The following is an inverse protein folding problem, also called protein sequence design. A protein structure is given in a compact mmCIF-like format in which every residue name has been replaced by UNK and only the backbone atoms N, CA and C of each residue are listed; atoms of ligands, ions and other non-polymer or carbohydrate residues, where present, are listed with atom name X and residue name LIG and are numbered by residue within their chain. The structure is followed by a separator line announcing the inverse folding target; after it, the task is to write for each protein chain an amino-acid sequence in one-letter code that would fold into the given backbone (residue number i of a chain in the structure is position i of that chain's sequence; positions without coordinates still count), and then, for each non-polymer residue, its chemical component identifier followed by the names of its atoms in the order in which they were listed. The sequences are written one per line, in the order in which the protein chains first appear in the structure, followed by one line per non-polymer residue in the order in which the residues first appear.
data_IF_679648414213
#
_entry.id   IF_679648414213
#
_cell.length_a   1.000
_cell.length_b   1.000
_cell.length_c   1.000
_cell.angle_alpha   90.00
_cell.angle_beta   90.00
_cell.angle_gamma   90.00
#
_symmetry.space_group_name_H-M   'P 1'
#
loop_
_entity.id
_entity.type
_entity.pdbx_description
1 polymer ?
#
# COMPACT_ATOMS: atom_id res chain seq x y z
N UNK A 1 2.05 13.33 12.64
CA UNK A 1 3.09 12.14 12.58
C UNK A 1 3.85 11.85 14.11
N UNK A 2 3.92 11.02 14.63
CA UNK A 2 4.68 9.99 15.87
C UNK A 2 5.91 9.72 15.68
N UNK A 3 7.13 10.38 16.11
CA UNK A 3 8.01 9.88 15.98
C UNK A 3 8.42 8.98 17.00
N UNK A 4 9.35 7.23 17.04
CA UNK A 4 9.88 6.83 17.50
C UNK A 4 11.46 6.95 17.27
N UNK A 5 12.30 6.73 18.39
CA UNK A 5 13.72 6.04 18.35
C UNK A 5 14.34 4.92 18.96
N UNK A 6 15.08 4.08 18.58
CA UNK A 6 15.78 3.15 19.18
C UNK A 6 16.56 3.72 20.00
N UNK A 7 16.59 3.80 21.52
CA UNK A 7 17.94 4.28 21.73
C UNK A 7 18.94 3.73 22.57
N UNK A 8 18.17 2.05 22.28
CA UNK A 8 19.06 1.12 22.85
C UNK A 8 18.82 -0.60 21.54
N UNK A 9 19.85 -0.78 20.62
CA UNK A 9 19.93 -1.43 19.74
C UNK A 9 19.95 -3.08 20.63
N UNK A 10 20.43 -3.29 21.98
CA UNK A 10 20.87 -4.42 22.72
C UNK A 10 19.11 -4.83 23.36
N UNK A 11 18.44 -3.90 23.86
CA UNK A 11 17.14 -3.97 24.57
C UNK A 11 16.02 -3.71 23.35
N UNK A 12 16.24 -2.83 22.19
CA UNK A 12 15.49 -2.81 21.20
C UNK A 12 14.54 -1.84 21.90
N UNK A 13 14.56 -1.15 22.80
CA UNK A 13 13.52 -0.12 23.36
C UNK A 13 13.53 1.10 22.42
N UNK A 14 12.26 1.00 21.95
CA UNK A 14 11.35 3.08 21.34
C UNK A 14 10.88 3.45 22.29
N UNK A 15 11.93 4.65 22.31
CA UNK A 15 11.42 5.61 23.11
C UNK A 15 10.44 6.58 21.29
N UNK A 16 8.76 6.80 22.30
CA UNK A 16 8.08 7.26 21.48
C UNK A 16 8.21 8.93 21.86
N UNK A 17 8.49 9.55 21.16
CA UNK A 17 8.07 11.12 21.40
C UNK A 17 6.29 11.55 21.96
N UNK A 18 6.48 12.31 23.25
CA UNK A 18 4.89 12.28 23.84
C UNK A 18 4.31 13.34 22.67
N UNK A 19 2.90 12.90 21.90
CA UNK A 19 1.99 13.37 21.41
C UNK A 19 2.23 13.17 19.78
N UNK A 20 1.45 13.98 19.15
CA UNK A 20 1.81 13.61 17.49
C UNK A 20 2.21 15.44 17.02
N UNK A 21 2.96 15.58 15.79
CA UNK A 21 3.67 16.52 15.57
C UNK A 21 2.63 16.84 14.13
N UNK A 22 1.98 17.58 13.97
CA UNK A 22 0.85 18.41 12.40
C UNK A 22 2.04 18.45 11.49
N UNK A 23 1.86 17.64 10.61
CA UNK A 23 2.82 17.68 9.53
C UNK A 23 2.23 18.80 8.28
N UNK A 24 2.15 19.89 8.82
CA UNK A 24 1.92 20.84 8.06
C UNK A 24 1.89 21.49 6.39
N UNK A 25 2.87 20.91 6.41
CA UNK A 25 3.78 21.53 4.66
C UNK A 25 3.24 19.87 4.06
N UNK A 26 2.39 18.67 4.38
CA UNK A 26 2.06 18.09 3.46
C UNK A 26 0.70 17.90 3.23
N UNK A 27 0.17 19.75 2.91
CA UNK A 27 -0.89 19.72 2.32
C UNK A 27 -1.11 20.94 1.44
N UNK A 28 -2.39 20.57 0.52
CA UNK A 28 -2.96 22.16 -0.19
C UNK A 28 -3.60 22.70 0.54
N UNK A 29 -3.26 24.52 0.61
CA UNK A 29 -4.97 25.09 0.70
C UNK A 29 -6.28 24.44 0.70
N UNK A 30 -7.19 24.48 1.26
CA UNK A 30 -8.51 23.78 1.29
C UNK A 30 -8.49 22.53 0.83
N UNK A 31 -7.76 21.74 1.10
CA UNK A 31 -7.75 20.59 0.78
C UNK A 31 -7.81 19.72 1.65
N UNK A 32 -8.05 18.10 2.04
CA UNK A 32 -7.81 17.16 3.27
C UNK A 32 -6.33 16.35 2.76
N UNK A 33 -5.52 15.98 3.25
CA UNK A 33 -4.61 15.28 2.98
C UNK A 33 -4.62 13.58 3.79
N UNK A 34 -4.89 12.41 2.75
CA UNK A 34 -5.11 11.01 3.23
C UNK A 34 -3.87 10.56 2.47
N UNK A 35 -3.52 9.07 2.59
CA UNK A 35 -3.38 7.90 2.41
C UNK A 35 -1.83 8.20 2.16
N UNK A 36 -1.17 8.27 3.22
CA UNK A 36 0.42 8.31 3.38
C UNK A 36 1.17 7.10 3.07
N UNK A 37 1.92 7.30 1.80
CA UNK A 37 2.65 6.44 1.29
C UNK A 37 4.26 6.99 0.99
N UNK A 38 5.09 6.36 2.35
CA UNK A 38 6.30 6.80 2.65
C UNK A 38 7.08 5.74 1.51
N UNK A 39 8.55 6.16 0.56
CA UNK A 39 9.22 5.22 0.17
C UNK A 39 10.84 6.08 0.54
N UNK A 40 11.75 5.34 1.13
CA UNK A 40 13.13 5.87 0.97
C UNK A 40 13.81 5.55 -0.08
N UNK A 41 14.86 6.22 -0.73
CA UNK A 41 15.52 6.69 -1.72
C UNK A 41 17.16 6.54 -1.10
N UNK A 42 17.33 5.25 -1.34
CA UNK A 42 18.89 4.52 -0.70
C UNK A 42 19.90 5.70 -1.14
N UNK A 43 20.04 5.91 -2.43
CA UNK A 43 21.13 6.56 -2.65
C UNK A 43 21.67 7.76 -1.70
N UNK A 44 20.52 9.06 -2.36
CA UNK A 44 20.93 10.17 -2.52
C UNK A 44 20.43 10.42 -0.28
N UNK A 45 19.51 9.63 0.21
CA UNK A 45 19.09 8.92 1.74
C UNK A 45 17.86 10.22 2.08
N UNK A 46 17.13 10.40 0.65
CA UNK A 46 15.63 10.96 1.25
C UNK A 46 14.75 9.98 1.08
N UNK A 47 14.02 10.39 2.03
CA UNK A 47 12.27 9.97 2.43
C UNK A 47 11.60 10.78 1.87
N UNK A 48 10.63 10.03 0.92
CA UNK A 48 9.87 10.46 0.05
C UNK A 48 8.08 10.28 0.90
N UNK A 49 7.34 11.15 0.95
CA UNK A 49 6.10 10.47 1.65
C UNK A 49 5.40 11.47 1.04
N UNK A 50 4.64 10.30 0.01
CA UNK A 50 3.59 10.60 -1.28
C UNK A 50 2.22 10.67 -0.52
N UNK A 51 1.02 11.64 -0.75
CA UNK A 51 -0.23 11.23 -0.50
C UNK A 51 -1.07 12.01 -1.23
N UNK A 52 -2.21 11.54 -0.98
CA UNK A 52 -3.35 12.52 -2.48
C UNK A 52 -4.39 13.47 -1.38
N UNK A 53 -4.12 14.90 -2.40
CA UNK A 53 -5.00 16.42 -1.77
C UNK A 53 -6.33 16.57 -2.21
N UNK A 54 -7.63 16.24 -1.19
CA UNK A 54 -8.75 16.44 -2.02
C UNK A 54 -9.46 17.82 -1.54
N UNK A 55 -10.40 18.32 -2.68
CA UNK A 55 -10.90 19.67 -2.32
C UNK A 55 -11.29 19.33 -0.70
N UNK A 56 -11.54 19.98 0.10
CA UNK A 56 -12.59 20.06 1.29
C UNK A 56 -14.09 19.52 1.54
N UNK A 57 -14.72 19.87 0.16
CA UNK A 57 -16.22 20.51 -0.25
C UNK A 57 -16.25 19.05 -1.10
N UNK A 58 -15.60 18.40 -1.50
CA UNK A 58 -15.80 16.96 -2.25
C UNK A 58 -15.40 15.94 -1.76
N UNK A 59 -16.91 15.34 -1.68
CA UNK A 59 -16.59 13.69 -1.21
C UNK A 59 -16.14 12.31 -2.19
N UNK A 60 -15.90 11.42 -2.10
CA UNK A 60 -15.89 10.31 -2.74
C UNK A 60 -16.70 10.23 -3.70
N UNK A 61 -18.32 10.32 -3.00
CA UNK A 61 -19.91 9.75 -3.86
C UNK A 61 -19.61 11.09 -4.72
N UNK A 62 -19.11 12.18 -4.71
CA UNK A 62 -19.40 13.31 -5.40
C UNK A 62 -18.18 13.22 -6.80
N UNK A 63 -17.14 12.74 -6.92
CA UNK A 63 -16.36 12.37 -7.76
C UNK A 63 -17.01 11.19 -8.94
N UNK A 64 -17.28 9.68 -8.04
CA UNK A 64 -18.08 9.14 -8.65
C UNK A 64 -19.31 9.49 -9.55
N UNK A 65 -20.15 10.20 -8.56
CA UNK A 65 -21.61 10.65 -9.46
C UNK A 65 -21.24 11.46 -10.58
N UNK A 66 -20.64 12.24 -10.89
CA UNK A 66 -19.70 13.36 -11.63
C UNK A 66 -19.00 12.41 -12.44
N UNK A 67 -18.29 11.52 -12.61
CA UNK A 67 -16.56 10.86 -13.04
C UNK A 67 -16.00 11.95 -13.22
N UNK A 68 -15.68 12.89 -12.46
CA UNK A 68 -15.00 13.50 -12.36
C UNK A 68 -13.87 13.63 -11.09
N UNK A 69 -12.66 13.00 -11.16
CA UNK A 69 -11.67 13.47 -10.41
C UNK A 69 -11.02 14.69 -9.63
N UNK A 70 -10.95 14.81 -8.32
CA UNK A 70 -10.28 15.92 -7.73
C UNK A 70 -8.88 16.17 -7.17
N UNK A 71 -8.94 14.74 -7.08
CA UNK A 71 -7.69 14.33 -6.07
C UNK A 71 -6.18 14.95 -6.77
N UNK A 72 -5.59 15.31 -6.23
CA UNK A 72 -4.01 15.34 -6.34
C UNK A 72 -2.66 14.81 -6.08
N UNK A 73 -2.12 13.95 -6.64
CA UNK A 73 -1.00 13.52 -6.50
C UNK A 73 0.17 14.32 -5.81
N UNK A 74 0.80 14.26 -4.90
CA UNK A 74 1.56 15.26 -3.86
C UNK A 74 2.59 14.52 -3.28
N UNK A 75 3.66 14.85 -2.86
CA UNK A 75 4.56 14.15 -1.73
C UNK A 75 5.75 15.50 -1.03
N UNK A 76 5.83 15.35 -0.08
CA UNK A 76 7.01 15.94 0.62
C UNK A 76 8.42 14.97 1.15
N UNK A 77 9.59 16.02 0.92
CA UNK A 77 10.42 15.33 1.09
C UNK A 77 11.26 15.71 2.46
N UNK A 78 11.89 14.45 3.15
CA UNK A 78 13.53 14.75 4.14
C UNK A 78 14.54 14.20 3.58
N UNK A 79 15.28 15.22 3.72
CA UNK A 79 16.79 14.34 4.26
C UNK A 79 17.47 13.84 5.60
N UNK A 80 16.62 14.15 6.23
CA UNK A 80 17.22 14.52 8.12
C UNK A 80 16.65 13.49 8.75
N UNK A 81 15.70 11.90 7.97
CA UNK A 81 15.45 11.13 8.60
C UNK A 81 13.69 11.43 9.41
N UNK A 82 12.79 12.35 8.72
CA UNK A 82 11.69 12.73 8.90
C UNK A 82 11.63 13.96 10.07
N UNK A 83 12.52 14.85 10.29
CA UNK A 83 12.50 15.65 10.85
C UNK A 83 12.40 16.99 10.70
N UNK A 84 12.74 17.38 9.38
CA UNK A 84 12.05 18.53 8.39
C UNK A 84 11.33 18.00 7.29
N UNK A 85 10.33 18.88 7.05
CA UNK A 85 10.13 18.57 5.37
C UNK A 85 10.06 19.85 4.88
N UNK A 86 10.31 19.13 2.92
CA UNK A 86 10.31 20.26 1.99
C UNK A 86 8.75 20.53 2.03
N UNK A 87 8.29 21.96 1.15
CA UNK A 87 7.19 22.39 0.77
C UNK A 87 6.27 21.10 -0.30
N UNK A 88 4.99 21.13 -0.35
CA UNK A 88 4.69 19.87 -1.08
C UNK A 88 4.99 20.40 -2.80
N UNK A 89 5.17 19.02 -3.28
CA UNK A 89 4.93 19.06 -4.68
C UNK A 89 3.54 18.17 -5.32
N UNK A 90 3.15 19.06 -6.27
CA UNK A 90 1.81 18.63 -6.92
C UNK A 90 2.23 18.11 -8.01
N UNK A 91 2.68 16.68 -8.80
CA UNK A 91 2.89 16.03 -9.81
C UNK A 91 1.92 15.60 -10.41
N UNK A 92 0.20 16.03 -10.28
CA UNK A 92 -0.78 15.89 -11.03
C UNK A 92 -0.48 15.94 -12.25
N UNK A 93 -0.25 17.05 -12.85
CA UNK A 93 -0.14 17.62 -14.13
C UNK A 93 0.50 16.77 -15.09
N UNK A 94 2.11 16.83 -14.09
CA UNK A 94 2.87 16.58 -14.83
C UNK A 94 3.07 14.69 -15.35
N UNK A 95 2.51 14.15 -14.44
CA UNK A 95 2.55 12.84 -14.23
C UNK A 95 0.96 11.72 -14.91
N UNK A 96 0.35 12.98 -14.34
CA UNK A 96 -1.43 11.86 -14.70
C UNK A 96 -1.74 12.69 -15.43
N UNK A 97 -1.96 14.15 -15.88
CA UNK A 97 -2.06 14.89 -17.15
C UNK A 97 -3.85 14.44 -17.44
N UNK A 98 -3.49 14.40 -18.91
CA UNK A 98 -4.80 14.24 -19.49
C UNK A 98 -5.43 12.77 -18.80
N UNK A 99 -5.01 11.51 -18.41
CA UNK A 99 -5.58 10.52 -18.13
C UNK A 99 -6.41 11.01 -16.99
N UNK A 100 -6.60 11.74 -16.54
CA UNK A 100 -7.41 12.12 -15.01
C UNK A 100 -8.85 12.39 -15.41
N UNK A 101 -8.61 12.33 -16.74
CA UNK A 101 -10.58 12.93 -17.54
C UNK A 101 -10.74 11.43 -17.67
N UNK A 102 -10.56 10.43 -17.41
CA UNK A 102 -10.61 8.58 -17.69
C UNK A 102 -11.09 8.45 -15.84
N UNK A 103 -10.60 9.23 -15.07
CA UNK A 103 -10.96 8.68 -13.53
C UNK A 103 -12.08 9.43 -12.56
N UNK A 104 -12.44 8.79 -12.00
CA UNK A 104 -12.80 9.12 -10.71
C UNK A 104 -12.33 9.69 -9.43
N UNK A 105 -12.41 9.35 -8.19
CA UNK A 105 -11.44 8.82 -7.66
C UNK A 105 -10.16 7.87 -7.31
N UNK A 106 -8.92 8.72 -7.32
CA UNK A 106 -7.53 7.98 -6.95
C UNK A 106 -7.18 8.34 -5.81
N UNK A 107 -6.18 7.13 -5.56
CA UNK A 107 -5.19 7.38 -4.31
C UNK A 107 -3.97 6.45 -4.17
N UNK A 108 -2.76 6.58 -3.44
CA UNK A 108 -1.80 6.15 -3.31
C UNK A 108 -1.98 4.98 -2.39
N UNK A 109 -0.84 4.27 -2.60
CA UNK A 109 -0.85 3.05 -0.96
C UNK A 109 -3.01 3.07 -0.71
N UNK A 110 -2.94 3.10 0.61
CA UNK A 110 -1.97 3.56 1.90
C UNK A 110 -0.63 2.43 2.26
N UNK A 111 0.08 3.09 3.16
CA UNK A 111 1.49 2.16 3.27
C UNK A 111 2.67 2.36 2.47
N UNK A 112 3.42 1.71 3.08
CA UNK A 112 5.15 1.81 2.22
C UNK A 112 4.91 1.78 0.89
N UNK A 113 5.51 2.56 0.16
CA UNK A 113 6.36 2.66 -1.63
C UNK A 113 7.63 1.08 -1.72
N UNK A 114 8.35 1.13 -2.46
CA UNK A 114 9.25 0.38 -2.68
C UNK A 114 10.38 0.66 -3.72
N UNK A 115 11.43 0.69 -2.77
CA UNK A 115 12.40 0.90 -4.14
C UNK A 115 13.44 -0.34 -4.33
N UNK A 116 13.58 -0.71 -5.88
CA UNK A 116 13.77 -2.10 -5.96
C UNK A 116 15.55 -2.29 -6.10
N UNK A 117 15.94 -3.81 -6.16
CA UNK A 117 17.28 -3.76 -6.21
C UNK A 117 17.77 -2.43 -7.58
N UNK A 118 17.12 -2.44 -8.54
CA UNK A 118 17.34 -1.69 -9.71
C UNK A 118 17.93 0.16 -9.42
N UNK A 119 17.39 0.49 -8.11
CA UNK A 119 17.06 1.71 -7.77
C UNK A 119 15.60 2.24 -8.24
N UNK A 120 14.93 1.77 -8.88
CA UNK A 120 13.69 2.28 -9.29
C UNK A 120 12.85 2.55 -7.80
N UNK A 121 12.17 3.67 -7.90
CA UNK A 121 11.32 3.80 -6.91
C UNK A 121 10.12 3.68 -7.38
N UNK A 122 8.87 2.83 -6.87
CA UNK A 122 7.55 2.37 -7.09
C UNK A 122 6.89 2.66 -5.50
N UNK A 123 5.79 3.65 -6.10
CA UNK A 123 4.36 4.03 -5.20
C UNK A 123 3.35 3.12 -5.77
N UNK A 124 2.80 2.37 -4.62
CA UNK A 124 1.56 2.11 -5.24
C UNK A 124 0.44 2.38 -5.58
N UNK A 125 -0.23 2.48 -6.32
CA UNK A 125 -1.68 3.49 -6.82
C UNK A 125 -3.11 2.61 -7.34
N UNK A 126 -4.17 3.09 -6.79
CA UNK A 126 -5.21 2.69 -7.88
C UNK A 126 -6.29 3.97 -8.66
N UNK A 127 -6.79 3.78 -9.04
CA UNK A 127 -7.77 4.72 -10.04
C UNK A 127 -9.38 4.14 -9.68
N UNK A 128 -10.25 4.44 -9.63
CA UNK A 128 -11.55 4.38 -9.72
C UNK A 128 -12.26 5.14 -11.21
N UNK A 129 -12.85 4.20 -12.49
CA UNK A 129 -12.83 4.15 -14.12
C UNK A 129 -14.25 3.18 -13.49
N UNK A 130 -15.10 4.55 -14.99
CA UNK A 130 -16.30 3.83 -15.52
C UNK A 130 -16.20 2.99 -16.45
N UNK A 131 -16.65 1.56 -15.76
CA UNK A 131 -16.71 0.30 -16.56
C UNK A 131 -18.35 -0.06 -17.23
N UNK A 132 -19.07 0.78 -17.44
CA UNK A 132 -20.35 0.43 -17.64
C UNK A 132 -21.41 0.19 -16.84
N UNK A 133 -22.86 0.37 -17.54
CA UNK A 133 -24.14 -0.31 -16.47
C UNK A 133 -23.88 -2.16 -16.10
N UNK A 134 -23.72 -2.67 -15.15
CA UNK A 134 -23.97 -3.79 -15.05
C UNK A 134 -25.12 -4.16 -15.48
N UNK A 135 -25.77 -5.61 -16.25
CA UNK A 135 -27.02 -5.80 -16.23
C UNK A 135 -28.10 -5.79 -14.58
N UNK A 136 -27.85 -4.76 -14.18
CA UNK A 136 -28.66 -4.69 -12.75
C UNK A 136 -30.37 -4.62 -13.44
N UNK A 137 -31.36 -5.13 -13.28
CA UNK A 137 -32.62 -4.68 -13.39
C UNK A 137 -33.31 -4.43 -12.35
N UNK A 138 -32.67 -4.24 -10.66
CA UNK A 138 -33.27 -3.12 -9.70
C UNK A 138 -33.02 -2.16 -10.01
N UNK A 139 -34.20 -1.11 -9.98
CA UNK A 139 -33.91 0.42 -9.74
C UNK A 139 -33.00 1.29 -9.11
N UNK A 140 -32.13 0.79 -8.19
CA UNK A 140 -31.50 0.96 -6.90
C UNK A 140 -29.84 1.36 -7.57
N UNK A 141 -29.54 1.11 -9.33
CA UNK A 141 -27.93 1.31 -9.20
C UNK A 141 -27.71 2.70 -9.19
N UNK A 142 -27.60 3.63 -8.18
CA UNK A 142 -26.87 4.71 -7.99
C UNK A 142 -25.57 4.21 -8.35
N UNK A 143 -25.08 5.51 -9.68
CA UNK A 143 -23.52 5.28 -9.70
C UNK A 143 -22.45 4.44 -9.11
N UNK A 144 -21.90 4.05 -8.45
CA UNK A 144 -21.19 3.86 -7.96
C UNK A 144 -21.19 1.81 -8.40
N UNK A 145 -22.30 1.61 -8.89
CA UNK A 145 -21.93 -0.31 -9.72
C UNK A 145 -21.33 0.05 -10.76
N UNK A 146 -21.17 1.03 -11.41
CA UNK A 146 -20.72 1.48 -12.81
C UNK A 146 -19.40 1.60 -12.56
N UNK A 147 -18.99 1.60 -11.22
CA UNK A 147 -17.51 2.31 -11.32
C UNK A 147 -16.35 1.39 -10.49
N UNK A 148 -14.95 0.44 -10.94
CA UNK A 148 -14.22 -0.43 -10.59
C UNK A 148 -13.25 0.29 -9.89
N UNK A 149 -12.22 0.31 -8.94
CA UNK A 149 -11.27 0.86 -8.98
C UNK A 149 -10.29 -0.51 -9.87
N UNK A 150 -9.00 0.43 -10.13
CA UNK A 150 -8.11 -0.60 -10.85
C UNK A 150 -6.30 -0.23 -10.27
N UNK A 151 -5.94 -0.73 -9.48
CA UNK A 151 -4.51 -0.87 -9.74
C UNK A 151 -3.35 -0.60 -10.42
N UNK A 152 -2.51 0.50 -10.33
CA UNK A 152 -1.32 1.11 -11.05
C UNK A 152 -0.35 1.68 -9.94
N UNK A 153 1.23 1.54 -10.53
CA UNK A 153 1.82 2.06 -10.12
C UNK A 153 2.24 3.63 -10.67
N UNK A 154 3.20 4.22 -9.99
CA UNK A 154 3.54 5.57 -9.98
C UNK A 154 5.22 5.30 -10.22
N UNK A 155 6.19 5.54 -10.66
CA UNK A 155 7.36 4.83 -10.58
C UNK A 155 8.75 6.47 -11.28
N UNK A 156 10.03 5.87 -10.55
CA UNK A 156 11.34 6.66 -11.08
C UNK A 156 12.28 5.69 -10.97
N UNK A 157 13.04 6.69 -12.27
CA UNK A 157 14.01 5.80 -12.33
C UNK A 157 15.72 6.79 -12.16
N UNK A 158 15.18 7.47 -11.81
CA UNK A 158 16.18 9.22 -11.90
C UNK A 158 16.22 9.26 -9.99
N UNK A 159 16.25 8.56 -9.16
CA UNK A 159 16.29 8.97 -7.69
C UNK A 159 15.04 10.15 -6.90
N UNK A 160 13.82 9.76 -7.66
CA UNK A 160 12.66 10.94 -7.68
C UNK A 160 12.17 11.98 -8.38
N UNK A 161 13.24 12.48 -9.23
CA UNK A 161 13.92 13.78 -10.01
C UNK A 161 12.28 13.57 -10.29
N UNK A 162 12.25 12.72 -11.86
CA UNK A 162 10.82 12.71 -12.48
C UNK A 162 10.23 10.97 -12.08
N UNK A 163 9.02 11.52 -12.67
CA UNK A 163 7.57 10.41 -12.55
C UNK A 163 7.26 10.20 -13.13
N UNK A 164 7.03 8.59 -13.70
CA UNK A 164 5.68 8.03 -14.80
C UNK A 164 4.75 7.42 -13.95
N UNK A 165 3.51 6.83 -14.80
CA UNK A 165 2.46 6.62 -14.32
C UNK A 165 2.50 5.16 -15.25
N UNK A 166 2.31 3.87 -14.56
CA UNK A 166 2.54 2.13 -15.28
C UNK A 166 0.77 2.76 -15.97
N UNK A 167 0.66 1.57 -16.48
CA UNK A 167 -0.74 0.95 -16.67
C UNK A 167 -1.16 0.36 -15.77
N UNK A 168 -2.92 0.77 -15.58
CA UNK A 168 -3.33 -0.11 -14.46
C UNK A 168 -4.10 -1.55 -14.94
N UNK A 169 -4.17 -2.69 -14.06
CA UNK A 169 -4.65 -3.66 -14.15
C UNK A 169 -5.83 -3.63 -14.44
N UNK A 170 -5.86 -4.80 -15.34
CA UNK A 170 -7.55 -4.93 -16.48
C UNK A 170 -8.58 -6.08 -15.38
N UNK A 171 -8.36 -6.03 -13.95
CA UNK A 171 -9.12 -6.67 -12.55
C UNK A 171 -9.56 -5.71 -11.73
N UNK A 172 -10.49 -5.71 -11.23
CA UNK A 172 -11.03 -4.86 -9.85
C UNK A 172 -9.85 -5.08 -8.34
N UNK A 173 -9.33 -4.10 -8.37
CA UNK A 173 -8.32 -3.67 -7.50
C UNK A 173 -8.25 -2.79 -7.54
N UNK A 174 -8.09 -2.08 -5.87
CA UNK A 174 -8.74 -1.38 -4.83
C UNK A 174 -7.17 -0.78 -4.23
N UNK A 175 -6.80 -0.47 -3.16
CA UNK A 175 -5.82 -0.20 -2.08
C UNK A 175 -4.86 -1.51 -2.16
N UNK A 176 -3.69 -1.10 -2.54
CA UNK A 176 -2.82 -2.17 -2.96
C UNK A 176 -1.21 -1.85 -2.53
N UNK A 177 -0.64 -2.83 -2.02
CA UNK A 177 0.63 -2.93 -1.94
C UNK A 177 1.59 -3.64 -2.65
N UNK A 178 2.95 -3.56 -2.74
CA UNK A 178 3.86 -4.14 -3.59
C UNK A 178 4.86 -4.23 -3.14
N UNK A 179 5.36 -5.29 -3.43
CA UNK A 179 7.39 -5.84 -3.02
C UNK A 179 7.84 -6.30 -4.21
N UNK A 180 9.28 -6.12 -4.20
CA UNK A 180 10.13 -7.06 -5.52
C UNK A 180 10.22 -8.23 -4.80
N UNK A 181 10.23 -9.26 -5.76
CA UNK A 181 10.84 -11.05 -5.92
C UNK A 181 11.90 -10.88 -6.66
N UNK A 182 13.15 -11.44 -5.78
CA UNK A 182 14.64 -12.08 -6.42
C UNK A 182 14.48 -13.03 -7.12
N UNK A 183 14.21 -13.90 -8.12
CA UNK A 183 14.34 -14.81 -7.76
C UNK A 183 15.75 -15.98 -7.87
N UNK A 184 16.10 -17.41 -8.35
CA UNK A 184 17.50 -17.88 -7.65
C UNK A 184 18.18 -17.43 -8.94
N UNK A 185 17.70 -16.83 -10.30
CA UNK A 185 19.04 -16.43 -11.04
C UNK A 185 19.37 -14.98 -10.57
N UNK A 186 18.49 -14.28 -9.88
CA UNK A 186 18.75 -12.96 -9.45
C UNK A 186 17.85 -12.48 -10.45
N UNK A 187 17.19 -12.78 -10.96
CA UNK A 187 16.13 -11.81 -12.30
C UNK A 187 14.73 -11.29 -11.33
N UNK A 188 14.51 -9.52 -11.24
CA UNK A 188 13.62 -9.16 -10.00
C UNK A 188 12.19 -9.24 -11.12
N UNK A 189 10.88 -9.54 -9.99
CA UNK A 189 9.55 -8.93 -10.38
C UNK A 189 9.38 -8.09 -9.79
N UNK A 190 8.22 -7.24 -9.96
CA UNK A 190 7.42 -6.50 -8.91
C UNK A 190 6.10 -7.59 -8.60
N UNK A 191 5.87 -7.83 -7.37
CA UNK A 191 4.57 -8.44 -7.09
C UNK A 191 3.72 -6.86 -7.00
N UNK A 192 2.20 -7.45 -7.13
CA UNK A 192 1.34 -6.68 -6.52
C UNK A 192 -0.16 -7.08 -5.73
N UNK A 193 -0.18 -7.15 -4.62
CA UNK A 193 -1.07 -7.47 -3.71
C UNK A 193 -2.31 -6.61 -3.23
N UNK A 194 -3.51 -6.54 -3.99
CA UNK A 194 -4.63 -5.77 -4.65
C UNK A 194 -5.86 -6.15 -3.38
N UNK A 195 -6.25 -5.57 -2.85
CA UNK A 195 -8.05 -5.20 -2.05
C UNK A 195 -8.91 -5.43 -3.48
N UNK A 196 -9.69 -6.31 -2.96
CA UNK A 196 -11.07 -6.39 -3.72
C UNK A 196 -11.85 -6.55 -3.21
N UNK A 197 -13.35 -6.86 -3.29
CA UNK A 197 -14.86 -7.09 -3.01
C UNK A 197 -15.04 -8.76 -3.54
N UNK A 198 -14.54 -9.42 -3.98
CA UNK A 198 -14.19 -10.54 -4.68
C UNK A 198 -14.15 -12.04 -3.47
N UNK A 199 -14.03 -11.64 -2.66
CA UNK A 199 -13.57 -12.34 -1.02
C UNK A 199 -11.94 -12.98 -1.13
N UNK A 200 -11.36 -12.45 -2.01
CA UNK A 200 -9.87 -13.19 -1.98
C UNK A 200 -9.01 -11.61 -2.58
N UNK A 201 -8.11 -11.73 -1.94
CA UNK A 201 -6.53 -10.71 -2.96
C UNK A 201 -6.62 -10.93 -3.96
N UNK A 202 -6.21 -9.52 -5.30
CA UNK A 202 -5.96 -10.16 -6.38
C UNK A 202 -4.55 -9.97 -6.49
N UNK A 203 -3.82 -10.98 -6.67
CA UNK A 203 -2.12 -10.98 -6.66
C UNK A 203 -1.71 -10.72 -8.40
N UNK A 204 -0.58 -9.99 -8.36
CA UNK A 204 -0.10 -10.37 -10.04
C UNK A 204 1.37 -9.62 -10.20
N UNK A 205 1.52 -9.64 -10.92
CA UNK A 205 3.61 -9.69 -11.16
C UNK A 205 3.62 -9.06 -12.44
N UNK A 206 4.29 -7.78 -12.23
CA UNK A 206 4.93 -7.25 -13.24
C UNK A 206 6.45 -7.74 -13.42
N UNK A 207 6.48 -7.65 -14.84
CA UNK A 207 8.36 -8.12 -15.20
C UNK A 207 8.54 -6.82 -15.97
N UNK A 208 7.99 -5.57 -16.06
CA UNK A 208 8.31 -4.96 -16.14
C UNK A 208 8.88 -3.88 -15.08
N UNK A 209 8.73 -3.81 -14.02
CA UNK A 209 9.22 -3.07 -12.64
C UNK A 209 8.00 -2.06 -12.59
N UNK A 210 6.70 -2.34 -12.57
CA UNK A 210 5.36 -1.70 -12.14
C UNK A 210 4.87 -1.08 -13.23
N UNK A 211 5.32 -0.94 -14.92
CA UNK A 211 4.80 -0.66 -16.13
C UNK A 211 3.45 -0.93 -16.38
N UNK A 212 3.38 -2.39 -16.62
CA UNK A 212 2.49 -3.25 -16.76
C UNK A 212 2.26 -4.40 -15.91
N UNK A 213 1.11 -4.90 -15.29
CA UNK A 213 1.21 -5.96 -14.46
C UNK A 213 -0.22 -7.70 -15.24
N UNK A 214 0.92 -7.75 -16.30
CA UNK A 214 0.03 -8.73 -17.32
C UNK A 214 -0.01 -10.38 -16.90
N UNK A 215 0.44 -10.81 -15.45
CA UNK A 215 0.70 -12.16 -15.22
C UNK A 215 -0.75 -11.95 -13.73
N UNK A 216 -1.85 -12.51 -13.67
CA UNK A 216 -2.42 -12.99 -12.46
C UNK A 216 -2.23 -14.64 -11.97
N UNK A 217 -1.86 -14.10 -10.71
CA UNK A 217 -1.41 -15.09 -10.08
C UNK A 217 -2.85 -15.99 -9.38
N UNK A 218 -3.20 -17.21 -9.12
CA UNK A 218 -4.41 -18.16 -8.45
C UNK A 218 -3.25 -19.51 -8.19
N UNK A 219 -4.35 -19.87 -7.10
CA UNK A 219 -5.78 -20.31 -6.85
C UNK A 219 -6.15 -19.27 -5.68
N UNK A 220 -5.93 -17.80 -5.44
CA UNK A 220 -5.91 -17.12 -4.67
C UNK A 220 -6.16 -17.71 -3.26
N UNK A 221 -5.25 -17.53 -2.40
CA UNK A 221 -5.20 -17.84 -1.46
C UNK A 221 -5.52 -16.89 -0.11
N UNK A 222 -5.33 -15.49 -0.50
CA UNK A 222 -5.44 -14.50 0.45
C UNK A 222 -7.08 -14.08 0.84
N UNK A 223 -7.71 -14.61 1.89
CA UNK A 223 -9.03 -14.38 2.15
C UNK A 223 -8.94 -12.96 2.21
N UNK A 224 -10.10 -11.94 2.05
CA UNK A 224 -10.97 -11.02 1.87
C UNK A 224 -11.99 -11.06 2.89
N UNK A 225 -11.87 -9.69 3.64
CA UNK A 225 -12.78 -9.40 4.50
C UNK A 225 -14.10 -8.34 4.19
N UNK A 226 -15.40 -9.23 3.94
CA UNK A 226 -16.65 -8.68 4.05
C UNK A 226 -16.76 -7.65 3.10
N UNK A 227 -16.48 -5.99 3.36
CA UNK A 227 -16.50 -5.33 1.89
C UNK A 227 -14.98 -4.77 1.55
N UNK A 228 -13.91 -5.88 1.42
CA UNK A 228 -12.51 -5.53 1.62
C UNK A 228 -11.94 -4.93 2.78
N UNK A 229 -10.32 -5.19 2.92
CA UNK A 229 -9.56 -4.13 3.90
C UNK A 229 -8.42 -3.89 3.25
N UNK A 230 -7.37 -2.93 3.44
CA UNK A 230 -6.08 -2.64 3.10
C UNK A 230 -5.68 -4.06 3.91
N UNK A 231 -4.26 -4.04 3.05
CA UNK A 231 -3.46 -5.09 3.74
C UNK A 231 -2.11 -5.30 3.15
N UNK A 232 -1.04 -5.65 4.34
CA UNK A 232 0.20 -5.13 3.58
C UNK A 232 1.20 -5.99 3.03
N UNK A 233 1.92 -6.34 2.57
CA UNK A 233 3.13 -6.92 1.74
C UNK A 233 4.02 -6.34 1.58
N UNK A 234 5.20 -7.14 2.57
CA UNK A 234 6.66 -6.61 2.41
C UNK A 234 7.78 -8.19 1.90
N UNK A 235 8.31 -7.90 1.10
CA UNK A 235 9.25 -8.90 0.68
C UNK A 235 11.15 -8.79 1.55
N UNK A 236 11.44 -9.55 2.11
CA UNK A 236 12.29 -9.47 3.02
C UNK A 236 13.53 -10.65 2.00
N UNK A 237 14.97 -11.20 1.90
CA UNK A 237 15.78 -12.07 1.93
C UNK A 237 16.05 -12.91 3.06
N UNK A 238 15.93 -14.51 3.00
CA UNK A 238 16.31 -15.44 3.81
C UNK A 238 17.49 -15.41 3.45
N UNK A 239 18.41 -15.61 4.79
CA UNK A 239 19.89 -15.70 4.78
C UNK A 239 20.49 -17.34 4.20
N UNK A 240 19.39 -18.08 3.27
CA UNK A 240 19.78 -19.31 3.00
C UNK A 240 20.49 -18.90 1.75
N UNK A 241 21.49 -19.75 1.20
CA UNK A 241 22.58 -20.13 0.11
C UNK A 241 22.03 -21.01 -0.81
N UNK A 242 21.34 -20.86 -2.02
CA UNK A 242 21.85 -19.21 -2.60
C UNK A 242 20.33 -18.60 -1.64
N UNK A 243 20.32 -16.96 -1.67
CA UNK A 243 19.21 -16.17 -0.94
C UNK A 243 18.35 -16.50 -1.74
N UNK A 244 17.40 -16.86 -1.29
CA UNK A 244 15.70 -16.38 -1.70
C UNK A 244 14.89 -15.25 -1.12
N UNK A 245 14.08 -14.51 -1.92
CA UNK A 245 13.11 -13.82 -1.41
C UNK A 245 11.91 -14.22 -0.51
N UNK A 246 11.21 -14.36 0.38
CA UNK A 246 9.97 -14.64 1.18
C UNK A 246 8.85 -13.28 1.07
N UNK A 247 8.00 -13.43 1.24
CA UNK A 247 6.78 -12.42 0.74
C UNK A 247 6.33 -12.41 3.13
N UNK A 248 5.91 -11.83 3.14
CA UNK A 248 5.42 -11.46 4.44
C UNK A 248 4.18 -10.66 4.21
N UNK A 249 3.18 -11.46 4.44
CA UNK A 249 1.50 -10.37 4.29
C UNK A 249 1.00 -10.30 5.85
N UNK A 250 0.32 -8.91 6.08
CA UNK A 250 -0.72 -8.82 6.88
C UNK A 250 -1.73 -8.29 6.75
N UNK A 251 -3.00 -8.92 7.17
CA UNK A 251 -4.78 -8.37 7.00
C UNK A 251 -5.00 -9.06 8.15
N UNK A 252 -6.67 -8.54 8.37
CA UNK A 252 -7.64 -9.44 9.16
C UNK A 252 -7.75 -10.48 8.71
N UNK A 253 -7.79 -11.57 9.32
CA UNK A 253 -8.64 -13.77 8.92
C UNK A 253 -9.71 -13.41 9.29
N UNK A 254 -10.58 -12.80 9.47
CA UNK A 254 -11.73 -13.10 9.24
C UNK A 254 -12.43 -12.93 7.41
N UNK A 255 -13.44 -13.54 7.15
CA UNK A 255 -13.56 -13.64 5.76
C UNK A 255 -14.83 -12.59 6.09
N UNK A 256 -15.54 -12.02 6.89
CA UNK A 256 -16.60 -11.17 7.20
C UNK A 256 -16.31 -9.77 7.72
N UNK A 257 -15.18 -10.00 8.94
CA UNK A 257 -15.46 -9.00 9.92
C UNK A 257 -13.63 -8.54 9.75
N UNK A 258 -13.36 -7.02 10.38
CA UNK A 258 -12.40 -6.56 10.45
C UNK A 258 -11.97 -6.99 11.90
N UNK A 259 -11.48 -8.30 11.95
CA UNK A 259 -10.95 -8.91 13.13
C UNK A 259 -9.88 -9.60 13.12
N UNK A 260 -8.94 -10.15 14.09
CA UNK A 260 -7.35 -10.87 14.24
C UNK A 260 -6.68 -10.61 13.33
N UNK A 261 -5.66 -9.60 13.42
CA UNK A 261 -4.90 -9.14 12.03
C UNK A 261 -3.65 -10.53 11.95
N UNK A 262 -4.02 -11.30 11.24
CA UNK A 262 -3.02 -12.63 11.03
C UNK A 262 -1.53 -11.70 10.11
N UNK A 263 -0.91 -12.67 10.53
CA UNK A 263 0.56 -12.63 10.07
C UNK A 263 0.51 -14.40 8.83
N UNK A 264 0.87 -14.20 7.12
CA UNK A 264 1.04 -15.11 6.60
C UNK A 264 2.40 -14.90 5.84
N UNK A 265 3.25 -15.57 5.80
CA UNK A 265 4.47 -16.47 5.24
C UNK A 265 4.33 -17.05 3.97
N UNK A 266 4.97 -16.39 2.64
CA UNK A 266 5.04 -17.46 1.47
C UNK A 266 6.26 -17.76 1.00
N UNK A 267 6.95 -18.65 1.13
CA UNK A 267 8.87 -19.38 0.71
C UNK A 267 8.17 -19.57 -0.68
N UNK A 268 7.79 -19.39 -1.70
CA UNK A 268 7.64 -19.70 -3.06
C UNK A 268 6.84 -18.32 -3.42
N UNK A 269 6.93 -17.16 -3.86
CA UNK A 269 6.94 -16.30 -3.80
C UNK A 269 5.94 -16.11 -5.50
N UNK A 270 6.40 -16.80 -6.33
CA UNK A 270 6.02 -16.54 -7.86
C UNK A 270 4.94 -17.67 -7.76
N UNK A 271 4.25 -18.25 -7.06
CA UNK A 271 3.45 -18.95 -7.03
C UNK A 271 2.20 -18.65 -5.28
N UNK A 272 0.95 -18.45 -5.98
CA UNK A 272 0.06 -18.00 -4.90
C UNK A 272 -0.20 -19.22 -4.13
N UNK A 273 0.29 -20.46 -4.25
CA UNK A 273 -0.20 -22.05 -3.40
C UNK A 273 0.36 -22.17 -2.40
N UNK A 274 1.52 -21.29 -2.21
CA UNK A 274 2.43 -20.82 -1.32
C UNK A 274 1.90 -20.31 -0.26
N UNK A 275 1.03 -19.46 -0.74
CA UNK A 275 0.24 -18.71 0.99
C UNK A 275 -0.16 -20.11 1.97
N UNK A 276 0.06 -20.11 3.34
CA UNK A 276 -0.86 -21.08 4.04
C UNK A 276 -2.19 -20.12 4.22
N UNK A 277 -3.32 -21.37 3.98
CA UNK A 277 -4.52 -21.18 4.85
C UNK A 277 -4.95 -20.41 5.99
N UNK A 278 -3.98 -20.92 6.97
CA UNK A 278 -4.16 -19.94 8.55
C UNK A 278 -3.01 -19.08 8.82
N UNK A 279 -3.16 -18.31 9.55
CA UNK A 279 -2.20 -16.92 9.37
C UNK A 279 -1.15 -18.03 10.68
N UNK A 280 0.37 -17.44 10.12
CA UNK A 280 1.28 -18.29 10.79
C UNK A 280 1.36 -17.17 12.45
N UNK A 281 1.13 -16.42 12.60
CA UNK A 281 0.97 -15.63 13.19
C UNK A 281 -0.50 -14.81 13.76
N UNK A 282 -1.23 -14.74 14.84
CA UNK A 282 -1.89 -13.35 14.92
C UNK A 282 -1.22 -12.32 16.02
N UNK A 283 -1.24 -11.05 15.31
CA UNK A 283 -0.25 -10.03 15.78
C UNK A 283 -1.37 -9.10 16.99
N UNK A 284 -2.78 -9.22 16.77
CA UNK A 284 -3.63 -8.67 17.55
C UNK A 284 -5.18 -9.26 17.69
N UNK A 285 -5.98 -9.73 18.52
CA UNK A 285 -6.79 -10.51 18.48
C UNK A 285 -7.77 -9.19 19.10
N UNK A 286 -8.94 -9.60 17.76
CA UNK A 286 -10.22 -8.72 18.12
C UNK A 286 -9.75 -7.76 17.38
N UNK A 287 -10.91 -6.35 17.19
CA UNK A 287 -10.95 -5.05 16.43
C UNK A 287 -9.53 -4.90 15.64
N UNK A 288 -9.44 -5.00 14.28
CA UNK A 288 -8.03 -5.35 13.61
C UNK A 288 -8.22 -4.31 12.16
N UNK A 289 -7.84 -3.36 11.37
CA UNK A 289 -7.68 -3.29 9.94
C UNK A 289 -6.65 -2.90 9.31
N UNK A 290 -6.23 -1.67 8.96
CA UNK A 290 -4.85 -1.34 7.94
C UNK A 290 -4.17 -1.32 8.58
N UNK A 291 -3.13 -1.96 8.30
CA UNK A 291 -1.34 -2.22 8.79
C UNK A 291 -0.79 -1.99 7.66
N UNK A 292 0.77 -1.60 8.24
CA UNK A 292 1.76 -1.47 6.96
C UNK A 292 3.13 -2.55 7.75
N UNK A 293 3.82 -2.98 7.20
CA UNK A 293 4.96 -4.02 7.93
C UNK A 293 6.23 -3.48 7.26
N UNK A 294 7.18 -3.82 8.35
CA UNK A 294 8.93 -3.21 8.26
C UNK A 294 9.28 -4.30 8.33
N UNK A 295 9.98 -4.75 7.65
CA UNK A 295 11.79 -5.40 8.16
C UNK A 295 13.06 -3.92 8.39
N UNK A 296 13.47 -3.95 10.01
CA UNK A 296 14.06 -2.64 10.12
C UNK A 296 16.07 -3.10 10.67
N UNK A 297 15.67 -4.65 10.44
CA UNK A 297 17.03 -5.47 10.95
C UNK A 297 16.00 -6.53 9.96
N UNK A 298 18.08 -7.62 9.66
CA UNK A 298 17.31 -8.67 8.90
C UNK A 298 17.12 -9.53 10.11
N UNK A 299 15.58 -10.19 9.69
CA UNK A 299 15.04 -11.23 10.67
C UNK A 299 14.20 -10.71 11.65
N UNK A 300 13.75 -9.07 12.02
CA UNK A 300 13.29 -8.36 12.90
C UNK A 300 12.26 -7.79 12.16
N UNK A 301 10.63 -7.97 12.31
CA UNK A 301 10.31 -6.72 11.96
C UNK A 301 9.39 -6.30 12.63
N UNK A 302 8.82 -5.39 12.43
CA UNK A 302 7.58 -4.11 12.56
C UNK A 302 6.08 -4.68 11.62
N UNK A 303 5.39 -3.79 12.71
CA UNK A 303 3.89 -4.20 11.72
C UNK A 303 3.37 -2.23 12.77
N UNK A 304 2.71 -1.60 11.79
CA UNK A 304 1.53 -0.33 12.28
C UNK A 304 0.48 -0.87 12.11
N UNK A 305 -0.49 -0.69 12.93
CA UNK A 305 -1.59 -1.18 12.63
C UNK A 305 -2.92 -0.82 13.31
N UNK A 306 -4.27 -0.19 12.42
CA UNK A 306 -5.78 0.31 13.01
C UNK A 306 -6.10 -0.61 13.97
N UNK A 307 -6.32 -1.01 15.23
CA UNK A 307 -7.35 -1.96 16.58
C UNK A 307 -7.83 -1.03 17.58
N UNK A 308 -8.41 -2.08 18.04
CA UNK A 308 -9.48 -1.41 19.37
C UNK A 308 -9.57 -2.61 19.81
N UNK A 309 -10.40 -2.68 20.98
CA UNK A 309 -11.40 -3.58 22.00
C UNK A 309 -12.85 -3.56 21.02
N UNK A 310 -13.31 -2.63 20.58
CA UNK A 310 -14.68 -2.55 20.28
C UNK A 310 -14.80 -1.99 18.96
N UNK A 311 -14.13 -1.28 18.17
CA UNK A 311 -13.73 -1.32 17.02
C UNK A 311 -12.31 -0.86 16.33
N UNK A 312 -12.26 -1.64 15.38
CA UNK A 312 -10.64 -1.30 14.74
C UNK A 312 -10.30 0.20 14.50
N UNK A 313 -10.81 0.84 14.68
CA UNK A 313 -10.20 2.49 14.54
C UNK A 313 -10.01 3.39 15.40
N UNK A 314 -10.14 2.56 17.01
CA UNK A 314 -9.68 3.52 18.20
C UNK A 314 -8.61 4.00 18.08
N UNK A 315 -7.28 3.13 17.83
CA UNK A 315 -5.74 3.04 17.82
C UNK A 315 -5.17 2.91 16.72
N UNK A 316 -3.57 3.39 16.70
CA UNK A 316 -2.69 2.59 15.89
C UNK A 316 -1.75 2.30 16.84
N UNK A 317 -1.53 0.72 17.02
CA UNK A 317 -0.36 0.44 17.60
C UNK A 317 0.88 0.02 16.50
N UNK A 318 1.73 -0.13 17.28
CA UNK A 318 3.20 -0.05 16.82
C UNK A 318 3.31 -1.37 17.83
N UNK A 319 3.98 -2.84 17.13
CA UNK A 319 4.20 -3.91 17.18
C UNK A 319 5.43 -4.54 16.17
N UNK A 320 6.57 -5.00 17.22
CA UNK A 320 7.63 -5.63 17.07
C UNK A 320 7.31 -7.47 16.79
N UNK A 321 7.83 -7.84 16.37
CA UNK A 321 7.64 -9.61 16.35
C UNK A 321 9.29 -10.11 15.56
N UNK A 322 9.35 -11.05 15.42
CA UNK A 322 9.90 -11.91 14.88
C UNK A 322 9.63 -13.55 14.44
N UNK A 323 10.00 -13.94 13.41
CA UNK A 323 9.66 -15.25 12.58
C UNK A 323 9.38 -16.06 13.58
N UNK A 324 8.08 -17.15 13.99
CA UNK A 324 8.93 -18.36 14.83
C UNK A 324 9.13 -19.56 13.79
N UNK A 325 10.37 -19.86 14.27
CA UNK A 325 11.20 -21.58 14.04
C UNK A 325 10.25 -21.93 13.10
#
# INVERSE_FOLDING_TARGET
MRRGTLKNAKIQEIEWVSGHQLLSSACLPNHRSMNPCPVYERESKTLFLFFVCVPTRVSEYEQIRTNKSQGRLCYVTSKDAGQTWSQTVDLTADVIGEQMKEWAPFAVGPGHGVQMKSGRLIIPAYAYRYTGKPDCTSCCCLSFCCFKPFALAFYSDDQGITWKMGNQMNVESCECQMAEIINEEGKSSLYCNARTRLGYRTEALSYNYGEDFGKFLSPNKLIETGNGCQGSVLSFLEQSSPPKTWLLYSHPSSPKNRVDLGLYLNKTPLDSSGWPNEPLLILHQGPSAYSDLVEYEPGRFACLMECGTEHENEEIAFVRFELPE
#
